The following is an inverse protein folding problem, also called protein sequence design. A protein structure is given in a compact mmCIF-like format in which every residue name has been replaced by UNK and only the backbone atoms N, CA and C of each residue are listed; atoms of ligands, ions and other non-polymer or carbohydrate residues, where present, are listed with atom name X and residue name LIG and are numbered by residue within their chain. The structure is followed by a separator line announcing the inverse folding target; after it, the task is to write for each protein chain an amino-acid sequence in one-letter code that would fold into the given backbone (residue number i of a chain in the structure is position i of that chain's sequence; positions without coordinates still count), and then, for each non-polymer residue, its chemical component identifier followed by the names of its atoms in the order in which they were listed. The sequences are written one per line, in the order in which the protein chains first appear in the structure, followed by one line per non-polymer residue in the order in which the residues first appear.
data_IF_097558566328
#
_entry.id   IF_097558566328
#
_cell.length_a   1.000
_cell.length_b   1.000
_cell.length_c   1.000
_cell.angle_alpha   90.00
_cell.angle_beta   90.00
_cell.angle_gamma   90.00
#
_symmetry.space_group_name_H-M   'P 1'
#
loop_
_entity.id
_entity.type
_entity.pdbx_description
1 polymer ?
#
# COMPACT_ATOMS: atom_id res chain seq x y z
N UNK A 1 -1.93 2.30 -21.37
CA UNK A 1 -1.46 1.86 -20.43
C UNK A 1 -2.19 0.57 -20.16
N UNK A 2 -2.00 -0.92 -20.69
CA UNK A 2 -2.54 -2.31 -20.18
C UNK A 2 -2.37 -2.74 -18.90
N UNK A 3 -3.61 -2.15 -18.09
CA UNK A 3 -4.28 -3.00 -16.94
C UNK A 3 -3.31 -4.55 -17.06
N UNK A 4 -2.46 -4.86 -16.43
CA UNK A 4 -2.30 -6.44 -16.36
C UNK A 4 -2.79 -6.97 -15.36
N UNK A 5 -2.95 -8.02 -15.27
CA UNK A 5 -4.16 -8.72 -14.17
C UNK A 5 -3.45 -10.00 -13.15
N UNK A 6 -3.88 -9.09 -12.28
CA UNK A 6 -3.03 -9.77 -10.63
C UNK A 6 -3.16 -11.11 -10.24
N UNK A 7 -2.16 -11.80 -10.31
CA UNK A 7 -2.24 -12.97 -10.24
C UNK A 7 -3.15 -13.40 -8.64
N UNK A 8 -4.16 -14.47 -8.72
CA UNK A 8 -5.22 -14.99 -7.79
C UNK A 8 -5.00 -15.92 -6.78
N UNK A 9 -3.62 -16.12 -7.25
CA UNK A 9 -2.95 -17.03 -6.37
C UNK A 9 -1.26 -17.15 -6.09
N UNK A 10 -0.83 -17.69 -5.63
CA UNK A 10 1.02 -17.79 -5.33
C UNK A 10 0.93 -18.70 -6.52
N UNK A 11 0.33 -20.06 -7.16
CA UNK A 11 0.58 -20.75 -8.11
C UNK A 11 1.13 -19.85 -9.35
N UNK A 12 0.19 -18.94 -9.62
CA UNK A 12 0.46 -17.76 -10.62
C UNK A 12 1.37 -17.03 -10.95
N UNK A 13 2.12 -16.71 -9.65
CA UNK A 13 3.27 -16.06 -9.45
C UNK A 13 4.53 -16.37 -10.04
N UNK A 14 5.01 -15.63 -10.48
CA UNK A 14 6.71 -16.45 -11.26
C UNK A 14 7.89 -16.48 -10.26
N UNK A 15 8.69 -17.32 -10.54
CA UNK A 15 9.43 -18.23 -9.56
C UNK A 15 10.21 -17.51 -8.84
N UNK A 16 10.33 -15.49 -9.29
CA UNK A 16 11.64 -14.44 -8.59
C UNK A 16 10.71 -13.91 -7.95
N UNK A 17 9.50 -13.52 -8.06
CA UNK A 17 8.28 -13.16 -7.02
C UNK A 17 7.82 -13.70 -6.02
N UNK A 18 7.76 -14.75 -5.95
CA UNK A 18 7.98 -15.53 -4.90
C UNK A 18 9.24 -16.07 -4.13
N UNK A 19 10.37 -16.05 -4.42
CA UNK A 19 11.47 -16.22 -3.78
C UNK A 19 11.59 -14.79 -3.13
N UNK A 20 11.32 -13.72 -3.77
CA UNK A 20 11.13 -12.25 -3.10
C UNK A 20 10.49 -12.18 -1.99
N UNK A 21 9.42 -12.35 -2.33
CA UNK A 21 8.08 -12.85 -1.45
C UNK A 21 8.57 -13.13 0.20
N UNK A 22 9.08 -14.25 -0.06
CA UNK A 22 9.60 -15.15 1.27
C UNK A 22 11.13 -14.37 1.68
N UNK A 23 11.61 -14.12 1.05
CA UNK A 23 12.97 -12.83 1.03
C UNK A 23 12.77 -11.20 2.41
N UNK A 24 11.22 -11.11 1.40
CA UNK A 24 10.79 -10.18 2.46
C UNK A 24 9.69 -10.32 3.71
N UNK A 25 9.23 -11.42 3.62
CA UNK A 25 8.59 -12.02 5.03
C UNK A 25 9.58 -12.16 6.20
N UNK A 26 10.71 -12.75 5.27
CA UNK A 26 12.17 -12.77 6.48
C UNK A 26 12.52 -11.57 6.89
N UNK A 27 12.49 -10.83 6.14
CA UNK A 27 12.90 -9.48 6.63
C UNK A 27 11.85 -8.49 7.63
N UNK A 28 10.53 -8.83 7.57
CA UNK A 28 9.48 -8.24 7.88
C UNK A 28 9.91 -8.69 9.81
N UNK A 29 9.59 -9.98 9.31
CA UNK A 29 10.11 -11.19 10.87
C UNK A 29 10.75 -11.15 11.35
N UNK A 30 12.05 -10.43 10.95
CA UNK A 30 13.87 -9.88 12.15
C UNK A 30 13.71 -8.53 12.58
N UNK A 31 12.43 -7.89 12.21
CA UNK A 31 11.80 -6.52 12.72
C UNK A 31 10.68 -6.43 13.68
N UNK A 32 10.58 -7.81 13.73
CA UNK A 32 9.16 -8.32 14.79
C UNK A 32 8.21 -7.51 14.37
N UNK A 33 8.24 -7.82 12.90
CA UNK A 33 6.43 -7.17 11.80
C UNK A 33 5.87 -9.03 11.98
N UNK A 34 4.42 -9.39 12.55
CA UNK A 34 4.03 -10.09 12.50
C UNK A 34 3.20 -10.21 11.51
N UNK A 35 3.34 -11.25 10.46
CA UNK A 35 2.62 -11.47 8.75
C UNK A 35 1.80 -12.23 8.34
N UNK A 36 0.83 -12.27 7.88
CA UNK A 36 -0.10 -13.02 7.35
C UNK A 36 -0.10 -13.66 6.11
N UNK A 37 -0.54 -14.17 5.00
CA UNK A 37 -1.15 -14.61 4.18
C UNK A 37 -2.36 -14.57 3.63
N UNK A 38 -2.94 -13.63 2.58
CA UNK A 38 -4.06 -13.91 2.55
C UNK A 38 -4.34 -15.14 1.32
N UNK A 39 -5.75 -15.06 1.09
CA UNK A 39 -5.72 -16.57 0.07
C UNK A 39 -5.43 -16.29 -1.05
N UNK A 40 -5.27 -15.03 -1.56
CA UNK A 40 -4.40 -14.53 -3.48
C UNK A 40 -2.72 -15.15 -2.86
N UNK A 41 -2.22 -15.52 -1.67
CA UNK A 41 -1.08 -15.69 -0.95
C UNK A 41 0.04 -14.43 -1.25
N UNK A 42 -0.70 -13.30 -1.36
CA UNK A 42 0.02 -11.69 -0.51
C UNK A 42 0.41 -11.83 0.57
N UNK A 43 1.34 -11.22 1.08
CA UNK A 43 2.04 -10.87 2.64
C UNK A 43 0.97 -9.82 3.00
N UNK A 44 0.34 -9.98 3.99
CA UNK A 44 -0.67 -8.69 4.97
C UNK A 44 0.23 -8.73 6.02
N UNK A 45 0.24 -7.52 6.62
CA UNK A 45 0.86 -7.59 7.84
C UNK A 45 0.43 -6.20 8.29
N UNK A 46 -0.52 -6.35 9.80
CA UNK A 46 -0.77 -4.82 10.33
C UNK A 46 0.57 -4.14 10.43
N UNK A 47 0.18 -2.66 10.31
CA UNK A 47 1.18 -1.18 10.34
C UNK A 47 0.57 -0.60 11.45
N UNK A 48 1.86 -0.42 12.81
CA UNK A 48 1.14 0.82 13.73
C UNK A 48 1.69 2.38 12.63
N UNK A 49 0.80 3.27 12.43
CA UNK A 49 1.17 4.35 11.99
C UNK A 49 0.64 5.32 12.21
N UNK A 50 1.46 6.65 12.74
CA UNK A 50 0.75 7.74 13.30
C UNK A 50 -0.92 8.17 13.48
N UNK A 51 -0.97 7.99 15.20
CA UNK A 51 -1.87 8.20 15.45
C UNK A 51 -2.80 6.84 16.20
N UNK A 52 -2.38 5.89 16.24
CA UNK A 52 -2.66 4.66 16.65
C UNK A 52 -3.21 3.69 15.63
N UNK A 53 -3.60 4.22 14.58
CA UNK A 53 -4.30 3.09 13.58
C UNK A 53 -3.53 1.86 13.08
N UNK A 54 -4.75 0.58 13.17
CA UNK A 54 -3.80 -0.52 12.50
C UNK A 54 -4.37 -0.46 10.73
N UNK A 55 -3.07 0.20 10.23
CA UNK A 55 -3.29 -0.70 8.70
C UNK A 55 -3.02 -1.81 7.98
N UNK A 56 -3.42 -2.23 7.46
CA UNK A 56 -3.01 -3.83 6.57
C UNK A 56 -2.54 -3.09 4.95
N UNK A 57 -1.12 -3.60 5.69
CA UNK A 57 -0.32 -3.69 4.35
C UNK A 57 -0.26 -5.05 3.69
N UNK A 58 -0.60 -4.80 2.15
CA UNK A 58 -0.17 -6.26 1.34
C UNK A 58 0.64 -6.06 0.77
N UNK A 59 1.68 -7.16 -0.01
CA UNK A 59 2.84 -7.02 -0.74
C UNK A 59 2.48 -8.34 -1.21
N UNK A 60 1.91 -8.44 -3.01
CA UNK A 60 2.00 -9.06 -3.75
C UNK A 60 2.68 -8.80 -5.16
N UNK A 61 2.34 -9.45 -5.76
CA UNK A 61 3.41 -9.31 -6.89
C UNK A 61 3.16 -10.46 -8.52
N UNK A 62 3.36 -9.69 -9.62
CA UNK A 62 3.22 -10.61 -11.22
C UNK A 62 4.51 -10.27 -11.84
N UNK A 63 5.27 -11.14 -12.48
CA UNK A 63 6.14 -11.48 -13.09
C UNK A 63 7.65 -10.91 -12.42
N UNK A 64 7.64 -9.68 -12.34
CA UNK A 64 9.53 -9.12 -11.75
C UNK A 64 8.67 -7.46 -10.99
N UNK A 65 7.12 -7.41 -10.86
CA UNK A 65 7.01 -6.36 -10.02
C UNK A 65 6.45 -7.21 -8.87
N UNK A 66 6.65 -5.90 -7.88
CA UNK A 66 6.10 -6.12 -6.52
C UNK A 66 5.13 -4.96 -5.93
N UNK A 67 3.90 -4.70 -5.44
CA UNK A 67 2.86 -4.05 -4.73
C UNK A 67 3.14 -3.70 -3.16
N UNK A 68 3.40 -3.25 -2.98
CA UNK A 68 3.17 -2.58 -1.43
C UNK A 68 1.41 -1.55 -1.67
N UNK A 69 0.50 -2.24 -1.09
CA UNK A 69 -0.71 -1.62 -1.05
C UNK A 69 -1.41 -1.46 0.72
N UNK A 70 -1.75 -0.50 0.87
CA UNK A 70 -2.77 0.24 2.05
C UNK A 70 -3.93 0.64 1.81
N UNK A 71 -4.86 0.16 2.70
CA UNK A 71 -5.92 0.45 1.75
C UNK A 71 -7.01 1.29 3.13
N UNK A 72 -7.01 2.43 3.30
CA UNK A 72 -8.09 3.24 4.07
C UNK A 72 -9.63 3.77 3.46
N UNK A 73 -10.59 3.37 4.69
CA UNK A 73 -11.64 3.56 4.29
C UNK A 73 -11.57 5.51 4.29
N UNK A 74 -12.57 5.89 4.08
CA UNK A 74 -12.82 7.72 3.80
C UNK A 74 -14.57 7.68 4.41
N UNK A 75 -14.78 8.92 5.09
CA UNK A 75 -15.69 9.23 5.18
C UNK A 75 -16.21 9.04 4.09
N UNK A 76 -17.49 9.21 4.16
CA UNK A 76 -18.85 9.29 2.55
C UNK A 76 -19.13 10.63 2.63
N UNK A 77 -19.30 11.67 4.00
CA UNK A 77 -19.79 13.15 4.31
C UNK A 77 -18.18 14.00 3.35
N UNK A 78 -17.59 13.80 2.74
CA UNK A 78 -16.40 14.21 2.36
C UNK A 78 -16.74 14.59 0.86
N UNK A 79 -16.80 15.22 -0.21
CA UNK A 79 -16.80 16.01 -0.95
C UNK A 79 -16.16 15.10 -2.09
N UNK A 80 -16.20 14.55 -3.11
CA UNK A 80 -16.01 13.75 -4.00
C UNK A 80 -15.30 14.49 -5.16
N UNK A 81 -15.53 15.50 -5.78
CA UNK A 81 -14.14 16.38 -6.47
C UNK A 81 -13.16 16.99 -5.89
N UNK A 82 -13.31 17.35 -4.51
CA UNK A 82 -12.11 17.72 -3.05
C UNK A 82 -11.21 16.54 -3.06
N UNK A 83 -11.94 15.17 -3.19
CA UNK A 83 -11.20 13.73 -3.21
C UNK A 83 -10.38 13.64 -4.82
N UNK A 84 -10.73 13.63 -5.30
CA UNK A 84 -10.20 13.75 -6.89
C UNK A 84 -8.73 14.72 -7.36
N UNK A 85 -9.09 15.94 -6.53
CA UNK A 85 -8.46 17.21 -7.04
C UNK A 85 -7.03 16.93 -6.14
N UNK A 86 -7.52 16.19 -5.02
CA UNK A 86 -6.52 16.29 -3.90
C UNK A 86 -5.29 14.91 -4.92
N UNK A 87 -5.90 14.01 -4.97
CA UNK A 87 -5.70 12.80 -5.45
C UNK A 87 -4.39 13.38 -6.68
N UNK A 88 -5.15 13.58 -7.72
CA UNK A 88 -4.19 14.13 -9.04
C UNK A 88 -3.05 15.49 -8.48
N UNK A 89 -3.28 15.96 -7.54
CA UNK A 89 -2.00 17.00 -6.85
C UNK A 89 -1.02 15.93 -6.64
N UNK A 90 -1.40 15.00 -5.65
CA UNK A 90 -0.14 13.96 -4.87
C UNK A 90 0.40 12.91 -6.08
N UNK A 91 -0.42 12.56 -7.00
CA UNK A 91 0.37 12.04 -8.50
C UNK A 91 0.69 12.70 -9.17
N UNK A 92 0.77 14.06 -8.94
CA UNK A 92 1.61 15.09 -10.16
C UNK A 92 2.85 15.46 -9.08
N UNK A 93 2.79 14.76 -8.19
CA UNK A 93 4.61 15.47 -7.54
C UNK A 93 4.97 14.20 -7.35
N UNK A 94 6.47 14.29 -6.88
CA UNK A 94 7.25 12.70 -6.65
C UNK A 94 7.24 12.13 -5.64
N UNK A 95 5.84 12.05 -5.48
CA UNK A 95 5.54 10.95 -3.99
C UNK A 95 6.07 9.89 -4.69
N UNK A 96 6.31 9.28 -3.71
CA UNK A 96 7.10 7.11 -4.06
C UNK A 96 5.53 6.45 -3.96
N UNK A 97 4.95 6.79 -3.45
CA UNK A 97 3.10 6.74 -3.69
C UNK A 97 2.37 6.98 -4.17
N UNK A 98 1.65 6.52 -4.73
CA UNK A 98 0.58 6.55 -6.09
C UNK A 98 -0.95 6.35 -5.26
N UNK A 99 -1.53 7.33 -5.01
CA UNK A 99 -2.86 7.13 -4.64
C UNK A 99 -4.42 6.81 -5.26
N UNK A 100 -5.19 6.32 -5.21
CA UNK A 100 -6.27 5.45 -6.09
C UNK A 100 -7.37 5.82 -4.89
N UNK A 101 -8.42 6.08 -5.75
CA UNK A 101 -9.86 5.98 -5.28
C UNK A 101 -10.60 4.93 -5.59
N UNK A 102 -11.51 4.13 -4.84
CA UNK A 102 -12.16 3.08 -5.01
C UNK A 102 -14.08 3.78 -4.58
N UNK A 103 -14.66 4.69 -5.65
CA UNK A 103 -15.37 5.59 -5.01
C UNK A 103 -16.86 4.69 -4.75
N UNK A 104 -16.75 3.32 -5.42
CA UNK A 104 -18.14 2.62 -5.27
C UNK A 104 -17.70 1.49 -3.73
N UNK A 105 -16.89 2.06 -3.20
CA UNK A 105 -16.38 1.71 -1.59
C UNK A 105 -16.21 2.44 -0.56
N UNK A 106 -15.86 4.01 -1.03
CA UNK A 106 -15.30 4.87 -0.40
C UNK A 106 -13.84 4.71 0.14
N UNK A 107 -12.87 4.02 -0.36
CA UNK A 107 -11.47 3.61 -0.25
C UNK A 107 -10.61 4.43 -0.94
N UNK A 108 -9.72 4.91 0.22
CA UNK A 108 -8.61 5.69 -0.39
C UNK A 108 -7.63 3.99 -0.49
N UNK A 109 -6.94 3.70 -1.84
CA UNK A 109 -5.59 2.76 -1.90
C UNK A 109 -4.54 3.59 -2.27
N UNK A 110 -3.15 3.58 -1.35
CA UNK A 110 -2.37 3.88 -1.52
C UNK A 110 -1.28 2.49 -1.76
N UNK A 111 -0.48 2.99 -3.04
CA UNK A 111 0.06 2.29 -3.45
C UNK A 111 1.40 2.09 -4.50
N UNK A 112 2.43 1.44 -3.59
CA UNK A 112 3.98 1.73 -4.21
C UNK A 112 4.59 0.32 -4.72
N UNK A 113 4.95 0.29 -6.24
CA UNK A 113 5.24 -0.72 -6.84
C UNK A 113 7.24 -0.46 -6.79
N UNK A 114 7.64 -1.77 -7.21
CA UNK A 114 9.01 -2.09 -7.12
C UNK A 114 9.57 -3.52 -8.07
N UNK A 115 10.42 -3.73 -8.27
CA UNK A 115 11.27 -4.74 -9.04
C UNK A 115 11.74 -6.01 -7.91
N UNK A 116 11.28 -7.25 -8.48
CA UNK A 116 11.36 -8.17 -7.21
C UNK A 116 13.23 -8.71 -7.28
N UNK A 117 14.08 -7.93 -7.97
CA UNK A 117 15.56 -8.29 -7.73
C UNK A 117 16.17 -7.33 -6.39
N UNK A 118 15.69 -6.88 -5.67
CA UNK A 118 16.04 -5.96 -4.46
C UNK A 118 16.88 -6.63 -3.66
N UNK A 119 17.78 -5.99 -2.87
CA UNK A 119 18.48 -6.60 -1.75
C UNK A 119 17.93 -6.25 -0.65
N UNK A 120 18.40 -6.65 0.31
CA UNK A 120 17.99 -6.26 2.03
C UNK A 120 17.93 -4.62 1.96
N UNK A 121 19.14 -4.35 1.41
CA UNK A 121 19.32 -2.80 1.79
C UNK A 121 18.42 -2.17 1.14
N UNK A 122 17.79 -2.49 0.04
CA UNK A 122 17.02 -2.04 -0.94
C UNK A 122 15.47 -2.27 -0.45
N UNK A 123 15.13 -3.30 0.55
CA UNK A 123 13.97 -3.58 1.68
C UNK A 123 13.81 -2.13 2.39
N UNK A 124 14.93 -2.16 3.33
CA UNK A 124 14.86 -1.00 4.28
C UNK A 124 14.61 0.82 3.44
N UNK A 125 15.42 1.01 2.19
CA UNK A 125 15.01 1.86 1.25
C UNK A 125 13.50 1.88 1.06
N UNK A 126 12.76 1.10 0.72
CA UNK A 126 11.32 1.03 0.25
C UNK A 126 10.69 0.96 1.42
N UNK A 127 10.90 0.27 2.63
CA UNK A 127 10.18 0.51 3.69
C UNK A 127 9.97 2.07 3.97
N UNK A 128 11.19 2.81 3.72
CA UNK A 128 11.45 4.43 4.45
C UNK A 128 10.42 5.13 3.66
N UNK A 129 10.62 4.64 2.24
CA UNK A 129 10.12 5.50 0.92
C UNK A 129 8.37 5.32 1.06
N UNK A 130 8.14 3.92 1.57
CA UNK A 130 6.36 3.65 1.35
C UNK A 130 5.68 4.61 3.47
N UNK A 131 6.69 4.60 3.98
CA UNK A 131 6.33 5.46 5.32
C UNK A 131 5.79 6.47 4.92
N UNK A 132 7.55 7.67 4.43
CA UNK A 132 7.59 8.89 4.42
C UNK A 132 6.09 9.34 3.11
N UNK A 133 5.77 8.75 2.01
CA UNK A 133 5.29 8.76 1.13
C UNK A 133 3.93 8.80 1.46
N UNK A 134 3.49 7.63 2.67
CA UNK A 134 2.21 7.35 3.20
C UNK A 134 1.65 8.63 4.27
N UNK A 135 2.69 8.85 5.11
CA UNK A 135 2.49 10.63 5.60
C UNK A 135 2.02 11.41 5.07
N UNK A 136 2.98 12.30 3.87
CA UNK A 136 2.31 13.03 3.31
C UNK A 136 1.23 12.58 2.16
N UNK A 137 0.90 11.91 1.98
CA UNK A 137 -0.43 11.54 1.56
C UNK A 137 -1.59 11.86 2.23
N UNK A 138 -1.36 11.12 3.54
CA UNK A 138 -2.48 11.77 4.98
C UNK A 138 -2.58 12.99 5.36
N UNK A 139 -1.42 13.12 5.58
CA UNK A 139 -1.38 14.76 6.01
C UNK A 139 -2.34 15.73 4.65
N UNK A 140 -1.81 15.87 3.43
CA UNK A 140 -2.41 16.27 1.87
C UNK A 140 -3.95 15.83 2.41
N UNK A 141 -4.30 14.78 2.13
CA UNK A 141 -6.00 14.63 2.37
C UNK A 141 -6.56 15.08 3.52
N UNK A 142 -5.89 14.75 4.58
CA UNK A 142 -6.63 15.88 6.17
C UNK A 142 -6.27 17.23 5.79
N UNK A 143 -5.35 17.97 5.42
CA UNK A 143 -5.34 19.28 5.38
C UNK A 143 -6.35 20.07 3.87
N UNK A 144 -6.43 19.19 2.83
CA UNK A 144 -6.94 19.96 1.41
C UNK A 144 -8.66 19.27 1.33
N UNK A 145 -9.39 18.38 1.91
CA UNK A 145 -10.28 17.70 1.84
C UNK A 145 -10.91 17.26 3.25
N UNK A 146 -10.18 17.06 4.04
CA UNK A 146 -10.83 17.36 5.54
C UNK A 146 -11.15 16.17 6.01
N UNK A 147 -10.66 14.73 5.30
CA UNK A 147 -10.68 13.66 5.65
C UNK A 147 -9.90 13.19 6.94
N UNK A 148 -11.24 13.06 7.79
CA UNK A 148 -10.96 12.29 9.25
C UNK A 148 -10.82 11.01 8.77
N UNK A 149 -9.47 10.32 8.91
CA UNK A 149 -9.77 8.59 8.69
C UNK A 149 -10.51 8.23 9.99
N UNK A 150 -11.42 7.32 9.37
CA UNK A 150 -11.92 6.53 10.34
C UNK A 150 -11.50 5.59 11.05
N UNK A 151 -10.48 5.73 12.07
CA UNK A 151 -9.73 5.07 12.56
C UNK A 151 -10.27 3.78 13.70
N UNK A 152 -11.63 4.28 13.70
CA UNK A 152 -12.19 2.52 14.20
C UNK A 152 -12.24 1.22 13.49
N UNK A 153 -12.10 0.78 11.96
CA UNK A 153 -12.45 0.41 11.24
C UNK A 153 -11.38 -0.45 10.81
N UNK A 154 -11.06 -1.72 11.68
CA UNK A 154 -10.14 -3.38 11.57
C UNK A 154 -11.03 -3.33 9.80
N UNK A 155 -9.86 -3.81 8.85
CA UNK A 155 -10.45 -4.40 8.07
C UNK A 155 -10.69 -6.19 8.66
#
# INVERSE_FOLDING_TARGET
MLFRRRPKNQNEMTKDVKKYLKKFEKYLKKNDVDVEYNSAGAITFPTETVDGSDYIVTVNGEEDIVWLTTILSIDRTVDEISILRAINELNGTKNPVTVHVEHTMNILMLTMCFNSEMTEKDMDAVMNAWWSGTEIVLKHMTEKVGIAIDWSKKL
#
